data_IF_952682302039
#
_entry.id   IF_952682302039
#
_cell.length_a   1.000
_cell.length_b   1.000
_cell.length_c   1.000
_cell.angle_alpha   90.00
_cell.angle_beta   90.00
_cell.angle_gamma   90.00
#
_symmetry.space_group_name_H-M   'P 1'
#
loop_
_entity.id
_entity.type
_entity.pdbx_description
1 polymer ?
#
# COMPACT_ATOMS: atom_id res chain seq x y z
N UNK A 1 11.14 -10.22 18.56
CA UNK A 1 10.75 -8.75 19.48
C UNK A 1 9.20 -9.35 19.68
N UNK A 2 8.54 -9.40 20.63
CA UNK A 2 7.14 -9.93 20.70
C UNK A 2 6.99 -7.97 20.80
N UNK A 3 6.72 -7.64 20.31
CA UNK A 3 6.11 -5.63 20.46
C UNK A 3 4.96 -6.05 21.00
N UNK A 4 4.10 -4.61 21.74
CA UNK A 4 3.00 -4.36 22.23
C UNK A 4 2.32 -4.64 20.66
N UNK A 5 0.74 -5.14 21.04
CA UNK A 5 -0.22 -5.41 20.24
C UNK A 5 -0.01 -3.87 18.89
N UNK A 6 0.16 -2.71 19.72
CA UNK A 6 -0.05 -1.27 18.68
C UNK A 6 1.19 -1.09 17.84
N UNK A 7 2.21 -1.66 18.25
CA UNK A 7 3.30 -1.76 17.29
C UNK A 7 2.91 -3.04 16.27
N UNK A 8 2.74 -3.72 16.35
CA UNK A 8 1.83 -4.89 15.36
C UNK A 8 0.89 -4.05 14.68
N UNK A 9 -0.12 -3.38 14.92
CA UNK A 9 -1.04 -2.92 14.40
C UNK A 9 -0.80 -1.95 13.40
N UNK A 10 0.38 -0.96 14.17
CA UNK A 10 0.81 0.10 13.42
C UNK A 10 1.81 -0.39 11.76
N UNK A 11 2.53 -1.43 12.03
CA UNK A 11 3.24 -2.16 11.02
C UNK A 11 2.17 -2.45 10.28
N UNK A 12 0.97 -3.26 10.41
CA UNK A 12 0.16 -3.61 9.21
C UNK A 12 -0.62 -2.49 8.78
N UNK A 13 -0.95 -1.23 9.70
CA UNK A 13 -1.85 -0.39 8.89
C UNK A 13 -0.52 0.88 8.38
N UNK A 14 0.39 0.83 8.39
CA UNK A 14 1.57 1.51 7.18
C UNK A 14 1.18 0.79 6.23
N UNK A 15 1.11 -0.65 5.98
CA UNK A 15 1.09 -1.08 4.95
C UNK A 15 -0.30 -0.87 4.12
N UNK A 16 -1.00 -0.78 4.83
CA UNK A 16 -2.62 -0.55 4.09
C UNK A 16 -2.58 0.38 4.02
N UNK A 17 -1.99 1.69 4.76
CA UNK A 17 -2.30 2.87 4.56
C UNK A 17 -1.47 3.59 3.06
N UNK A 18 -0.40 2.51 2.62
CA UNK A 18 0.20 2.88 1.88
C UNK A 18 -0.59 2.29 0.61
N UNK A 19 -0.98 1.60 0.65
CA UNK A 19 -2.39 1.06 -0.34
C UNK A 19 -3.16 2.03 -0.89
N UNK A 20 -3.80 2.37 0.36
CA UNK A 20 -4.71 3.92 0.15
C UNK A 20 -3.83 4.89 -0.47
N UNK A 21 -3.03 5.15 -0.11
CA UNK A 21 -2.48 6.58 -0.60
C UNK A 21 -1.88 6.56 -2.04
N UNK A 22 -1.85 5.69 -2.35
CA UNK A 22 -1.23 4.71 -3.58
C UNK A 22 -2.42 5.09 -4.59
N UNK A 23 -3.51 4.22 -4.14
CA UNK A 23 -5.00 4.12 -5.19
C UNK A 23 -5.14 5.38 -4.75
N UNK A 24 -5.86 6.48 -3.71
CA UNK A 24 -6.21 7.09 -3.96
C UNK A 24 -5.67 8.78 -4.56
N UNK A 25 -4.17 8.47 -4.93
CA UNK A 25 -3.27 9.98 -5.57
C UNK A 25 -3.87 9.89 -7.01
N UNK A 26 -4.04 8.07 -7.37
CA UNK A 26 -4.22 8.26 -9.22
C UNK A 26 -5.95 8.33 -8.98
N UNK A 27 -6.28 9.03 -8.33
CA UNK A 27 -7.80 9.06 -8.62
C UNK A 27 -8.99 7.78 -8.53
N UNK A 28 -8.54 6.59 -7.25
CA UNK A 28 -8.75 5.68 -6.78
C UNK A 28 -10.14 6.17 -6.21
N UNK A 29 -10.78 5.41 -5.51
CA UNK A 29 -11.89 5.17 -4.46
C UNK A 29 -11.98 3.98 -3.92
N UNK A 30 -12.51 3.48 -2.50
CA UNK A 30 -12.24 2.77 -1.60
C UNK A 30 -13.22 2.30 -0.75
N UNK A 31 -13.45 1.42 -0.34
CA UNK A 31 -14.10 1.29 0.97
C UNK A 31 -13.99 1.88 2.55
N UNK A 32 -11.98 1.62 2.33
CA UNK A 32 -11.45 2.34 3.44
C UNK A 32 -10.57 0.81 3.93
N UNK A 33 -10.05 0.63 4.93
CA UNK A 33 -9.23 -0.31 5.52
C UNK A 33 -9.89 -0.72 6.55
N UNK A 34 -9.32 -2.07 6.77
CA UNK A 34 -10.04 -3.25 7.65
C UNK A 34 -8.44 -3.62 8.36
N UNK A 35 -8.38 -3.68 9.72
CA UNK A 35 -7.13 -4.75 10.08
C UNK A 35 -7.94 -5.40 11.24
N UNK A 36 -7.80 -7.15 10.63
CA UNK A 36 -8.17 -7.80 11.98
C UNK A 36 -7.20 -8.03 12.99
N UNK A 37 -7.17 -8.24 14.39
CA UNK A 37 -6.64 -8.07 15.13
C UNK A 37 -6.23 -9.75 15.28
N UNK A 38 -5.54 -10.85 14.88
CA UNK A 38 -5.70 -12.45 15.02
C UNK A 38 -4.53 -12.82 16.32
N UNK A 39 -3.28 -12.45 16.67
CA UNK A 39 -3.09 -12.70 18.22
C UNK A 39 -1.29 -11.94 18.13
N UNK A 40 -1.00 -11.46 18.93
CA UNK A 40 0.12 -10.61 19.38
C UNK A 40 1.13 -11.97 18.79
N UNK A 41 0.92 -12.90 19.31
CA UNK A 41 2.20 -14.21 18.25
C UNK A 41 1.86 -14.85 17.17
N UNK A 42 0.86 -14.34 16.19
CA UNK A 42 0.33 -14.39 15.47
C UNK A 42 0.53 -13.67 14.22
N UNK A 43 0.24 -13.95 13.15
CA UNK A 43 0.03 -13.04 11.72
C UNK A 43 -1.25 -12.70 11.69
N UNK A 44 -1.21 -11.31 11.45
CA UNK A 44 -2.20 -10.22 11.51
C UNK A 44 -2.76 -10.45 10.47
N UNK A 45 -3.81 -9.97 9.97
CA UNK A 45 -4.42 -9.22 8.64
C UNK A 45 -5.22 -8.13 8.58
N UNK A 46 -4.31 -7.19 7.49
CA UNK A 46 -4.95 -6.22 7.38
C UNK A 46 -5.30 -6.06 5.59
N UNK A 47 -6.45 -5.53 5.60
CA UNK A 47 -6.89 -5.27 4.24
C UNK A 47 -7.33 -3.92 3.47
N UNK A 48 -6.53 -3.35 2.58
CA UNK A 48 -7.40 -2.20 1.85
C UNK A 48 -8.24 -2.67 0.86
N UNK A 49 -9.36 -2.08 1.11
CA UNK A 49 -9.97 -2.80 -0.32
C UNK A 49 -10.60 -1.48 -1.42
N UNK A 50 -10.00 -1.80 -2.17
CA UNK A 50 -10.24 -0.74 -3.54
C UNK A 50 -11.54 -0.91 -4.07
N UNK A 51 -12.11 0.38 -4.33
CA UNK A 51 -13.28 0.09 -5.61
C UNK A 51 -12.42 -0.24 -6.71
N UNK A 52 -12.55 -1.13 -7.35
CA UNK A 52 -11.95 -1.51 -8.67
C UNK A 52 -12.92 -1.25 -9.93
N UNK A 53 -14.51 -0.61 -9.37
CA UNK A 53 -15.44 -0.45 -10.51
C UNK A 53 -14.73 0.61 -11.36
N UNK A 54 -14.27 0.50 -12.25
CA UNK A 54 -13.90 1.92 -13.22
C UNK A 54 -14.27 1.84 -14.65
N UNK A 55 -14.96 2.69 -15.49
CA UNK A 55 -15.03 2.34 -16.47
C UNK A 55 -13.82 3.03 -17.33
N UNK A 56 -13.97 2.10 -18.40
CA UNK A 56 -12.59 1.71 -18.88
C UNK A 56 -12.94 2.05 -20.67
N UNK A 57 -12.75 3.27 -21.12
CA UNK A 57 -13.32 3.16 -22.28
C UNK A 57 -11.70 3.51 -23.15
N UNK A 58 -11.31 3.84 -23.22
CA UNK A 58 -9.75 4.10 -23.74
C UNK A 58 -8.41 3.25 -23.46
N UNK A 59 -7.40 3.34 -24.49
CA UNK A 59 -6.13 2.41 -24.07
C UNK A 59 -5.32 3.44 -22.62
N UNK A 60 -5.57 4.51 -23.16
CA UNK A 60 -4.84 5.79 -22.01
C UNK A 60 -5.26 5.51 -20.66
N UNK A 61 -6.81 4.76 -20.66
CA UNK A 61 -7.08 5.08 -19.23
C UNK A 61 -7.08 3.69 -18.82
N UNK A 62 -7.10 2.62 -19.98
CA UNK A 62 -6.35 1.06 -19.38
C UNK A 62 -4.58 1.19 -19.04
N UNK A 63 -3.85 2.06 -19.63
CA UNK A 63 -2.67 2.38 -19.20
C UNK A 63 -2.17 3.11 -17.49
N UNK A 64 -2.93 4.00 -17.58
CA UNK A 64 -3.80 5.08 -16.26
C UNK A 64 -3.84 3.95 -14.93
N UNK A 65 -4.64 3.25 -15.05
CA UNK A 65 -5.56 2.47 -14.43
C UNK A 65 -4.53 1.21 -13.33
N UNK A 66 -3.76 0.48 -15.21
CA UNK A 66 -2.68 -0.57 -14.32
C UNK A 66 -1.27 0.22 -13.52
N UNK A 67 -1.17 1.38 -14.06
CA UNK A 67 -0.38 1.77 -13.42
C UNK A 67 -0.27 2.13 -11.93
N UNK A 68 -1.51 2.60 -11.56
CA UNK A 68 -2.18 3.19 -10.43
C UNK A 68 -2.60 2.03 -9.48
N UNK A 69 -2.89 0.55 -9.99
CA UNK A 69 -2.97 -0.58 -9.40
C UNK A 69 -1.24 -1.32 -9.04
N UNK A 70 -0.62 -0.80 -10.11
CA UNK A 70 0.96 -1.31 -9.61
C UNK A 70 1.96 -0.69 -8.48
N UNK A 71 1.17 1.03 -8.38
CA UNK A 71 2.05 1.93 -7.68
C UNK A 71 1.05 1.39 -6.15
N UNK A 72 -0.59 0.65 -6.12
CA UNK A 72 -0.67 0.37 -5.14
C UNK A 72 0.03 -0.66 -4.26
N UNK A 73 -0.19 -1.82 -5.24
CA UNK A 73 0.09 -3.07 -4.38
C UNK A 73 2.16 -2.98 -4.02
N UNK A 74 2.63 -1.96 -5.09
CA UNK A 74 4.01 -1.51 -4.54
C UNK A 74 3.93 -0.74 -3.01
N UNK A 75 3.34 0.17 -3.09
CA UNK A 75 2.94 0.74 -1.91
C UNK A 75 3.20 0.50 -0.39
N UNK A 76 2.69 -0.54 -0.41
CA UNK A 76 2.39 -1.27 0.84
C UNK A 76 3.68 -1.40 1.92
N UNK A 77 4.24 -2.57 0.81
CA UNK A 77 5.79 -2.91 1.15
C UNK A 77 6.72 -1.97 1.39
N UNK A 78 6.37 -1.07 0.47
CA UNK A 78 7.37 -0.07 0.78
C UNK A 78 7.06 1.00 2.11
N UNK A 79 5.80 1.58 2.15
CA UNK A 79 5.55 2.06 3.39
C UNK A 79 5.97 1.18 4.64
N UNK A 80 5.26 -0.23 4.73
CA UNK A 80 6.08 -0.73 6.13
C UNK A 80 7.44 -0.92 5.81
N UNK A 81 8.50 -0.67 4.99
CA UNK A 81 9.71 -0.74 5.14
C UNK A 81 10.58 0.36 5.44
N UNK A 82 9.78 1.89 5.09
CA UNK A 82 10.56 2.96 5.41
C UNK A 82 10.58 2.90 6.66
N UNK A 83 11.88 3.56 7.28
CA UNK A 83 12.21 4.19 8.18
C UNK A 83 12.55 5.84 9.06
N UNK A 84 11.73 6.24 7.99
CA UNK A 84 11.59 7.55 7.85
C UNK A 84 13.21 8.70 6.82
N UNK A 85 14.12 8.19 6.74
CA UNK A 85 15.56 8.32 5.76
C UNK A 85 15.61 7.43 4.79
N UNK A 86 15.35 6.45 5.17
CA UNK A 86 16.00 5.04 4.19
C UNK A 86 14.74 3.98 4.08
N UNK A 87 14.93 2.98 3.37
CA UNK A 87 14.19 1.61 3.31
C UNK A 87 15.05 0.56 3.75
N UNK A 88 14.20 -0.25 4.10
CA UNK A 88 14.77 -1.80 4.79
C UNK A 88 14.76 -2.62 3.58
N UNK A 89 15.80 -2.52 3.02
CA UNK A 89 16.06 -3.66 2.16
C UNK A 89 15.81 -4.69 2.08
N UNK A 90 16.35 -5.55 3.51
CA UNK A 90 16.07 -7.05 3.42
C UNK A 90 14.68 -7.10 3.65
N UNK A 91 14.52 -6.53 4.62
CA UNK A 91 12.86 -6.65 4.60
C UNK A 91 11.92 -6.74 3.48
N UNK A 92 12.24 -5.57 2.21
CA UNK A 92 11.59 -5.31 1.03
C UNK A 92 11.63 -7.33 0.91
N UNK A 93 12.93 -7.43 0.01
CA UNK A 93 13.34 -8.39 -0.54
C UNK A 93 12.68 -10.03 0.06
N UNK A 94 12.78 -10.14 1.34
CA UNK A 94 11.92 -10.99 2.36
C UNK A 94 10.64 -11.20 2.37
N UNK A 95 10.19 -9.97 1.95
CA UNK A 95 8.66 -9.86 2.09
C UNK A 95 8.33 -9.53 0.42
N UNK A 96 8.74 -8.88 -0.35
CA UNK A 96 7.86 -8.62 -1.40
C UNK A 96 8.53 -9.80 -2.43
N UNK A 97 7.84 -11.39 -2.41
CA UNK A 97 8.71 -11.95 -3.36
C UNK A 97 7.74 -13.02 -3.64
N UNK A 98 7.26 -14.52 -3.97
CA UNK A 98 6.83 -15.43 -4.08
C UNK A 98 6.01 -16.17 -2.53
N UNK A 99 6.87 -15.80 -1.82
CA UNK A 99 6.82 -16.94 -0.33
C UNK A 99 6.32 -15.46 0.71
N UNK A 100 7.00 -14.26 0.84
CA UNK A 100 6.85 -13.63 1.43
C UNK A 100 5.27 -13.03 1.86
N UNK A 101 5.33 -12.13 3.43
CA UNK A 101 4.04 -11.68 3.83
C UNK A 101 3.52 -10.94 3.12
N UNK A 102 4.09 -10.19 1.67
CA UNK A 102 3.30 -9.54 0.61
C UNK A 102 3.41 -9.99 0.05
N UNK A 103 3.11 -11.56 -0.38
CA UNK A 103 3.62 -12.55 -1.35
C UNK A 103 2.23 -11.97 -2.63
N UNK A 104 0.92 -12.06 -1.90
CA UNK A 104 -0.09 -11.74 -2.65
C UNK A 104 -0.42 -10.32 -3.88
N UNK A 105 0.18 -9.93 -2.93
CA UNK A 105 0.68 -7.98 -4.03
C UNK A 105 1.77 -7.90 -5.13
N UNK A 106 2.77 -8.80 -4.84
CA UNK A 106 3.74 -9.09 -5.45
C UNK A 106 3.26 -10.18 -6.66
N UNK A 107 2.78 -10.94 -6.55
CA UNK A 107 2.18 -12.20 -7.60
C UNK A 107 1.26 -10.97 -8.76
N UNK A 108 0.23 -10.36 -7.79
CA UNK A 108 -0.57 -9.47 -8.63
C UNK A 108 0.42 -8.71 -9.68
N UNK A 109 1.36 -7.83 -9.53
CA UNK A 109 1.74 -7.14 -9.34
C UNK A 109 2.95 -7.38 -10.98
N UNK A 110 3.39 -8.41 -10.81
CA UNK A 110 4.20 -9.32 -11.80
C UNK A 110 3.38 -9.46 -12.90
N UNK A 111 1.82 -10.27 -12.64
CA UNK A 111 0.84 -10.76 -13.78
C UNK A 111 0.49 -8.55 -14.32
N UNK A 112 -0.07 -7.86 -13.86
CA UNK A 112 -0.06 -6.92 -14.08
C UNK A 112 1.06 -5.93 -14.91
N UNK A 113 2.76 -6.13 -14.75
CA UNK A 113 3.30 -5.16 -14.96
C UNK A 113 4.21 -6.52 -16.42
N UNK A 114 3.59 -7.54 -16.17
CA UNK A 114 3.65 -7.48 -18.13
C UNK A 114 2.46 -7.18 -19.10
N UNK A 115 1.37 -6.81 -18.31
CA UNK A 115 0.24 -6.11 -19.30
C UNK A 115 0.50 -4.75 -19.40
N UNK A 116 0.95 -3.73 -18.09
CA UNK A 116 1.50 -3.02 -18.23
C UNK A 116 2.97 -2.44 -19.29
N UNK A 117 3.59 -3.23 -20.00
CA UNK A 117 4.86 -3.23 -20.61
C UNK A 117 4.28 -3.12 -22.16
N UNK A 118 3.21 -4.32 -22.19
CA UNK A 118 2.55 -4.34 -23.31
C UNK A 118 1.56 -3.16 -24.01
N UNK A 119 0.76 -2.92 -22.98
CA UNK A 119 -0.18 -1.49 -23.18
C UNK A 119 0.85 -0.33 -23.72
N UNK A 120 2.07 -0.27 -23.14
CA UNK A 120 3.23 1.09 -23.20
C UNK A 120 3.76 0.61 -25.04
N UNK A 121 3.91 -0.26 -24.84
CA UNK A 121 4.58 -0.80 -26.07
C UNK A 121 6.07 -0.61 -25.73
N UNK A 122 6.91 -1.33 -24.48
CA UNK A 122 8.01 -1.52 -23.68
C UNK A 122 8.20 -3.16 -23.19
N UNK A 123 7.49 -3.98 -23.97
CA UNK A 123 7.91 -4.86 -23.24
C UNK A 123 9.00 -5.81 -23.64
N UNK A 124 10.08 -5.40 -24.53
CA UNK A 124 11.55 -5.70 -24.48
C UNK A 124 11.92 -4.90 -23.48
N UNK A 125 11.74 -4.30 -23.00
CA UNK A 125 12.29 -3.30 -21.06
C UNK A 125 11.52 -3.21 -19.74
N UNK A 126 10.89 -5.11 -20.11
CA UNK A 126 10.38 -5.13 -18.72
C UNK A 126 10.58 -4.94 -17.27
N UNK A 127 12.41 -5.51 -17.06
CA UNK A 127 12.89 -4.92 -16.31
C UNK A 127 13.22 -3.60 -15.92
N UNK A 128 13.33 -2.58 -17.04
CA UNK A 128 13.66 -0.89 -16.42
C UNK A 128 12.18 -0.61 -15.88
N UNK A 129 11.17 -1.05 -17.00
CA UNK A 129 9.65 -0.15 -16.62
C UNK A 129 9.48 -1.37 -14.91
N UNK A 130 9.75 -2.09 -14.78
CA UNK A 130 9.32 -2.76 -13.38
C UNK A 130 10.50 -2.19 -12.33
N UNK A 131 12.01 -1.22 -12.85
CA UNK A 131 12.46 -0.66 -11.86
C UNK A 131 11.61 0.74 -11.45
N UNK A 132 11.45 1.40 -12.93
CA UNK A 132 10.76 3.00 -12.62
C UNK A 132 9.35 2.62 -11.97
N UNK A 133 8.48 1.65 -11.96
CA UNK A 133 7.68 1.35 -10.89
C UNK A 133 8.05 1.44 -9.36
N UNK A 134 8.77 0.92 -9.23
CA UNK A 134 9.27 0.72 -7.91
C UNK A 134 10.11 1.89 -6.89
N UNK A 135 10.95 2.56 -7.97
CA UNK A 135 11.13 3.74 -7.68
C UNK A 135 9.63 5.01 -7.89
N UNK A 136 9.25 4.73 -8.15
CA UNK A 136 7.62 5.66 -8.31
C UNK A 136 7.20 5.51 -7.06
N UNK A 137 6.64 4.48 -6.46
CA UNK A 137 6.06 3.71 -5.80
C UNK A 137 7.02 4.17 -4.45
N UNK A 138 8.39 4.10 -4.33
CA UNK A 138 9.05 4.39 -3.30
C UNK A 138 8.82 6.03 -2.97
N UNK A 139 9.32 6.55 -4.25
CA UNK A 139 9.21 7.95 -3.99
C UNK A 139 8.07 8.73 -2.89
N UNK A 140 6.71 7.82 -4.01
CA UNK A 140 4.95 8.31 -3.52
C UNK A 140 5.29 8.04 -1.86
N UNK A 141 5.70 7.33 -1.30
CA UNK A 141 5.97 7.02 0.04
C UNK A 141 6.56 7.85 0.87
N UNK A 142 7.70 7.40 0.40
CA UNK A 142 8.77 8.84 0.78
C UNK A 142 8.30 10.37 1.24
N UNK A 143 7.72 10.95 0.02
CA UNK A 143 7.27 11.88 -0.11
C UNK A 143 5.91 12.49 1.09
N UNK A 144 5.62 11.17 0.86
CA UNK A 144 4.01 11.00 1.89
C UNK A 144 4.13 10.46 3.72
N UNK A 145 5.27 10.12 3.69
CA UNK A 145 5.92 9.22 4.87
C UNK A 145 5.18 9.72 6.40
N UNK A 146 5.30 10.84 6.86
CA UNK A 146 4.76 11.62 7.86
C UNK A 146 2.92 11.29 7.64
N UNK A 147 2.56 11.42 6.92
CA UNK A 147 0.78 11.33 6.86
C UNK A 147 0.56 9.97 6.93
N UNK A 148 1.35 8.45 6.12
CA UNK A 148 1.36 7.30 6.04
C UNK A 148 1.73 6.82 8.23
N UNK A 149 2.96 7.56 8.59
CA UNK A 149 2.57 7.33 9.80
C UNK A 149 1.52 7.81 10.49
N UNK A 150 1.35 8.75 10.64
CA UNK A 150 0.13 9.58 11.28
C UNK A 150 -1.10 8.70 11.37
N UNK A 151 -1.77 8.62 10.48
CA UNK A 151 -2.80 7.13 10.29
C UNK A 151 -2.60 6.30 10.48
N UNK A 152 -1.30 5.52 10.43
CA UNK A 152 -1.19 4.13 11.04
C UNK A 152 -0.92 4.38 12.48
N UNK A 153 -0.75 5.13 13.14
CA UNK A 153 -0.48 5.47 14.26
C UNK A 153 -1.84 5.74 15.00
N UNK A 154 -2.98 6.42 14.43
CA UNK A 154 -4.47 6.84 14.61
C UNK A 154 -4.83 5.40 14.51
N UNK A 155 -4.81 4.61 13.77
CA UNK A 155 -5.26 3.12 13.45
C UNK A 155 -4.64 2.12 14.83
N UNK A 156 -3.28 2.35 14.82
CA UNK A 156 -2.61 1.40 16.08
C UNK A 156 -3.55 1.62 17.14
N UNK A 157 -3.56 3.05 17.87
CA UNK A 157 -4.30 3.87 18.44
C UNK A 157 -5.58 2.93 19.34
N UNK A 158 -6.31 2.65 18.22
CA UNK A 158 -7.75 1.44 17.91
C UNK A 158 -7.67 0.35 18.67
N UNK A 159 -6.52 -0.10 18.89
CA UNK A 159 -6.20 -1.55 18.93
C UNK A 159 -6.03 -1.78 20.64
N UNK A 160 -7.20 -2.36 21.10
CA UNK A 160 -6.92 -2.68 22.21
C UNK A 160 -7.20 -4.47 22.45
N UNK A 161 -7.79 -5.50 22.03
CA UNK A 161 -7.35 -6.48 21.87
C UNK A 161 -7.43 -7.19 21.12
N UNK A 162 -7.37 -8.46 21.03
CA UNK A 162 -7.11 -9.93 20.34
C UNK A 162 -8.51 -10.03 20.14
N UNK A 163 -8.51 -10.06 18.63
CA UNK A 163 -9.86 -10.47 17.83
C UNK A 163 -10.39 -9.64 17.27
N UNK A 164 -9.81 -7.83 17.74
CA UNK A 164 -10.91 -7.31 17.22
C UNK A 164 -10.82 -6.55 15.56
N UNK A 165 -11.65 -6.63 15.11
CA UNK A 165 -11.78 -5.90 13.77
C UNK A 165 -11.80 -4.27 13.88
N UNK A 166 -10.84 -3.47 13.40
CA UNK A 166 -10.72 -2.14 13.42
C UNK A 166 -11.20 -1.62 11.86
N UNK A 167 -12.24 -0.52 11.76
CA UNK A 167 -12.58 -0.57 10.39
C UNK A 167 -12.31 0.92 10.08
N UNK A 168 -11.32 1.43 9.22
CA UNK A 168 -11.35 3.00 8.87
C UNK A 168 -12.16 3.22 7.52
N UNK A 169 -13.27 3.75 7.28
CA UNK A 169 -13.92 4.30 6.27
C UNK A 169 -13.09 5.06 5.47
N UNK A 170 -13.47 5.38 3.72
CA UNK A 170 -12.73 6.34 3.55
C UNK A 170 -13.01 7.57 4.19
N UNK A 171 -13.43 7.84 3.91
CA UNK A 171 -14.12 9.75 4.34
C UNK A 171 -13.68 10.18 5.44
N UNK A 172 -12.73 9.35 6.34
CA UNK A 172 -11.77 9.53 7.65
C UNK A 172 -10.88 9.12 6.85
N UNK A 173 -10.22 9.04 5.99
CA UNK A 173 -8.73 8.39 5.87
C UNK A 173 -8.49 9.97 4.62
N UNK A 174 -9.47 10.12 4.19
CA UNK A 174 -9.66 11.32 3.24
C UNK A 174 -9.80 12.55 4.04
N UNK A 175 -10.36 13.06 5.10
CA UNK A 175 -10.11 13.85 6.20
C UNK A 175 -8.65 13.84 6.75
N UNK A 176 -8.05 12.65 6.94
CA UNK A 176 -6.90 13.18 7.75
C UNK A 176 -6.19 13.09 6.60
N UNK A 177 -5.99 12.73 5.48
CA UNK A 177 -5.19 13.40 4.05
C UNK A 177 -5.47 14.64 3.88
N UNK A 178 -6.59 15.40 3.52
CA UNK A 178 -6.49 16.71 3.61
C UNK A 178 -6.09 17.95 4.62
N UNK A 179 -6.73 17.17 5.81
CA UNK A 179 -5.86 18.04 6.80
C UNK A 179 -4.35 17.79 7.21
N UNK A 180 -3.71 16.74 7.07
CA UNK A 180 -2.24 17.06 6.57
C UNK A 180 -1.48 17.96 5.86
N UNK A 181 -2.46 17.76 4.12
CA UNK A 181 -2.27 18.31 3.69
C UNK A 181 -1.97 19.83 3.84
N UNK A 182 -3.01 20.08 4.55
CA UNK A 182 -3.15 21.70 4.61
C UNK A 182 -2.43 22.36 5.32
N UNK A 183 -1.74 21.58 6.83
CA UNK A 183 -0.40 21.79 7.34
C UNK A 183 1.15 21.98 6.60
N UNK A 184 1.01 21.10 5.31
CA UNK A 184 2.40 21.72 4.51
C UNK A 184 2.43 22.85 4.25
#
# INVERSE_FOLDING_TARGET
>A
MNGSLRDIVFTVAKHEVGHWLAWHCYGGESSGIEVKILSIKGRHTGAFIPDMARDISTMDDACKYIKARLLCLHAGIYAESFLGDIYDAEKINREFNYLGSASSDFHRSVELSWIYCNLIGRADEYDVVCSEIDQEAAHLVADNFEFIKHAARAISNIAVYEGQLIKVPEHELRSMYDNFRRQR
#
